data_IF_815504439556
#
_entry.id   IF_815504439556
#
_cell.length_a   1.000
_cell.length_b   1.000
_cell.length_c   1.000
_cell.angle_alpha   90.00
_cell.angle_beta   90.00
_cell.angle_gamma   90.00
#
_symmetry.space_group_name_H-M   'P 1'
#
loop_
_entity.id
_entity.type
_entity.pdbx_description
1 polymer ?
#
# COMPACT_ATOMS: atom_id res chain seq x y z
N UNK A 1 -7.83 21.68 -13.56
CA UNK A 1 -6.83 21.66 -12.66
C UNK A 1 -6.37 20.15 -11.80
N UNK A 2 -5.11 19.85 -12.01
CA UNK A 2 -4.43 18.52 -11.60
C UNK A 2 -4.16 18.89 -9.77
N UNK A 3 -5.29 18.52 -9.11
CA UNK A 3 -5.07 18.54 -7.41
C UNK A 3 -2.83 18.00 -7.40
N UNK A 4 -2.52 19.24 -7.17
CA UNK A 4 -1.09 19.03 -6.95
C UNK A 4 -0.98 18.01 -4.94
N UNK A 5 -1.02 16.69 -5.27
CA UNK A 5 -0.94 15.81 -4.10
C UNK A 5 0.41 16.01 -3.78
N UNK A 6 0.82 16.07 -2.00
CA UNK A 6 1.55 16.07 -0.93
C UNK A 6 2.06 15.23 -0.96
N UNK A 7 3.49 14.94 -0.54
CA UNK A 7 4.28 14.13 -0.10
C UNK A 7 3.32 13.36 1.10
N UNK A 8 3.04 13.15 2.43
CA UNK A 8 2.25 12.91 3.21
C UNK A 8 0.82 12.06 2.12
N UNK A 9 0.38 12.51 1.05
CA UNK A 9 -0.93 11.94 0.32
C UNK A 9 -0.49 10.72 -0.06
N UNK A 10 0.63 10.90 -0.89
CA UNK A 10 1.58 9.58 -1.15
C UNK A 10 1.74 8.65 -0.19
N UNK A 11 2.62 8.52 1.18
CA UNK A 11 2.79 8.07 2.41
C UNK A 11 1.27 7.64 2.40
N UNK A 12 0.44 8.18 2.82
CA UNK A 12 -0.79 7.28 3.30
C UNK A 12 -1.46 6.58 2.25
N UNK A 13 -1.21 6.94 0.86
CA UNK A 13 -1.93 6.12 -0.20
C UNK A 13 -1.48 4.80 -0.33
N UNK A 14 0.22 4.89 -0.36
CA UNK A 14 1.33 3.62 -0.09
C UNK A 14 0.87 2.99 1.26
N UNK A 15 0.69 3.03 1.99
CA UNK A 15 0.35 2.69 3.49
C UNK A 15 -1.20 2.08 3.47
N UNK A 16 -2.18 2.50 2.67
CA UNK A 16 -3.49 2.26 2.98
C UNK A 16 -4.05 0.77 2.19
N UNK A 17 -3.00 1.25 0.45
CA UNK A 17 -2.77 0.12 -0.32
C UNK A 17 -2.23 -0.99 0.46
N UNK A 18 -0.84 -0.88 0.97
CA UNK A 18 -0.65 -2.28 1.40
C UNK A 18 -1.75 -3.16 2.12
N UNK A 19 -2.09 -2.35 3.25
CA UNK A 19 -3.06 -2.33 4.67
C UNK A 19 -4.31 -2.76 3.54
N UNK A 20 -4.88 -2.31 3.22
CA UNK A 20 -6.32 -3.04 2.10
C UNK A 20 -5.89 -4.18 1.33
N UNK A 21 -4.91 -4.54 1.43
CA UNK A 21 -4.16 -5.55 0.47
C UNK A 21 -3.90 -6.74 1.19
N UNK A 22 -3.39 -6.54 1.96
CA UNK A 22 -3.58 -7.72 3.04
C UNK A 22 -4.26 -8.22 3.61
N UNK A 23 -4.86 -7.07 4.19
CA UNK A 23 -6.35 -7.04 4.88
C UNK A 23 -7.26 -8.94 4.88
N UNK A 24 -7.72 -8.70 3.65
CA UNK A 24 -8.26 -9.93 2.94
C UNK A 24 -7.75 -11.31 3.60
N UNK A 25 -6.41 -11.21 3.04
CA UNK A 25 -5.64 -11.92 3.51
C UNK A 25 -5.30 -12.94 4.91
N UNK A 26 -5.29 -11.51 5.85
CA UNK A 26 -4.94 -12.04 7.10
C UNK A 26 -6.31 -12.20 7.91
N UNK A 27 -7.53 -11.55 7.31
CA UNK A 27 -8.56 -12.07 7.93
C UNK A 27 -8.91 -13.49 8.05
N UNK A 28 -8.82 -13.89 6.32
CA UNK A 28 -8.87 -15.18 5.91
C UNK A 28 -8.10 -16.16 6.87
N UNK A 29 -6.85 -15.90 7.26
CA UNK A 29 -5.65 -16.30 7.88
C UNK A 29 -6.90 -16.62 9.32
N UNK A 30 -7.27 -16.18 10.22
CA UNK A 30 -7.93 -15.90 10.96
C UNK A 30 -9.55 -16.14 11.60
N UNK A 31 -10.11 -15.75 10.11
CA UNK A 31 -11.75 -16.18 10.07
C UNK A 31 -11.72 -17.15 9.23
N UNK A 32 -11.00 -17.35 8.27
CA UNK A 32 -11.43 -18.11 6.87
C UNK A 32 -12.17 -19.47 7.36
N UNK A 33 -12.24 -20.49 6.03
CA UNK A 33 -12.48 -21.90 6.15
C UNK A 33 -11.37 -22.76 6.17
N UNK A 34 -11.46 -23.82 7.32
CA UNK A 34 -9.74 -24.59 6.92
C UNK A 34 -9.91 -25.50 5.64
N UNK A 35 -10.77 -25.70 4.65
CA UNK A 35 -10.77 -25.89 3.58
C UNK A 35 -11.29 -25.08 2.14
N UNK A 36 -11.30 -24.05 1.94
CA UNK A 36 -10.83 -23.20 1.51
C UNK A 36 -9.85 -22.68 0.73
N UNK A 37 -9.85 -22.09 0.06
CA UNK A 37 -8.13 -21.86 -0.89
C UNK A 37 -7.93 -20.30 -1.25
N UNK A 38 -6.87 -19.71 -0.46
CA UNK A 38 -6.98 -18.25 -0.50
C UNK A 38 -5.65 -17.80 -1.90
N UNK A 39 -5.44 -18.43 -2.78
CA UNK A 39 -4.76 -18.44 -3.82
C UNK A 39 -4.59 -16.75 -4.15
N UNK A 40 -6.18 -16.41 -4.42
CA UNK A 40 -6.67 -15.11 -4.97
C UNK A 40 -6.30 -13.98 -3.65
N UNK A 41 -6.30 -14.18 -2.55
CA UNK A 41 -6.22 -13.12 -1.62
C UNK A 41 -4.57 -12.59 -1.11
N UNK A 42 -3.64 -14.29 -1.66
CA UNK A 42 -2.55 -13.86 -1.81
C UNK A 42 -2.02 -13.47 -2.77
N UNK A 43 -2.49 -13.35 -4.55
CA UNK A 43 -1.87 -12.66 -5.53
C UNK A 43 -2.35 -11.07 -5.07
N UNK A 44 -3.68 -10.22 -4.98
CA UNK A 44 -4.01 -9.28 -4.47
C UNK A 44 -3.14 -8.99 -3.34
N UNK A 45 -2.35 -9.24 -2.01
CA UNK A 45 -1.21 -9.02 -1.76
C UNK A 45 -0.09 -9.11 -2.51
N UNK A 46 0.25 -9.50 -3.22
CA UNK A 46 1.62 -9.65 -4.32
C UNK A 46 1.43 -8.19 -4.63
N UNK A 47 0.22 -7.78 -5.37
CA UNK A 47 0.17 -6.77 -6.19
C UNK A 47 0.05 -5.36 -5.27
N UNK A 48 -0.70 -5.91 -4.30
CA UNK A 48 -0.84 -4.31 -2.97
C UNK A 48 0.76 -3.82 -2.97
N UNK A 49 1.58 -4.91 -2.17
CA UNK A 49 2.72 -4.48 -1.48
C UNK A 49 3.66 -3.97 -2.61
N UNK A 50 3.78 -4.49 -4.30
CA UNK A 50 5.02 -3.24 -5.06
C UNK A 50 3.87 -1.72 -5.07
N UNK A 51 2.48 -1.71 -5.49
CA UNK A 51 1.96 -0.31 -5.98
C UNK A 51 1.95 0.63 -4.54
N UNK A 52 1.97 -0.05 -3.05
CA UNK A 52 1.80 0.51 -2.21
C UNK A 52 3.53 1.26 -1.93
N UNK A 53 4.26 0.26 -1.72
CA UNK A 53 5.83 0.31 -1.90
C UNK A 53 6.42 1.38 -2.77
N UNK A 54 5.78 1.82 -4.21
CA UNK A 54 6.03 2.94 -4.55
C UNK A 54 5.23 4.10 -4.38
N UNK A 55 4.18 4.26 -3.83
CA UNK A 55 3.82 5.19 -3.30
C UNK A 55 4.09 5.70 -2.50
N UNK A 56 4.76 4.75 -1.26
CA UNK A 56 5.74 5.06 -0.33
C UNK A 56 7.26 5.67 -0.73
N UNK A 57 7.53 5.40 -1.54
CA UNK A 57 9.02 5.96 -1.95
C UNK A 57 8.79 6.79 -2.31
N UNK A 58 7.80 7.33 -3.11
CA UNK A 58 7.53 8.63 -4.15
C UNK A 58 7.16 9.49 -2.71
N UNK A 59 6.35 9.57 -1.90
CA UNK A 59 6.40 9.67 -1.06
C UNK A 59 7.49 10.91 -0.02
N UNK A 60 8.44 9.51 0.30
CA UNK A 60 9.77 9.71 0.94
C UNK A 60 10.65 10.67 -0.06
N UNK A 61 10.78 10.04 -1.41
CA UNK A 61 11.49 10.69 -2.09
C UNK A 61 11.43 12.27 -2.72
N UNK A 62 9.61 12.56 -2.37
CA UNK A 62 9.45 14.52 -1.96
C UNK A 62 9.49 14.90 -0.53
N UNK A 63 9.66 14.19 0.20
CA UNK A 63 10.27 14.55 1.20
C UNK A 63 11.47 14.96 1.86
N UNK A 64 12.49 14.13 0.68
CA UNK A 64 13.75 14.55 0.83
C UNK A 64 14.55 15.65 0.32
N UNK A 65 13.53 15.38 -1.31
CA UNK A 65 13.47 17.06 -1.81
C UNK A 65 13.32 17.94 -1.33
N UNK A 66 12.08 18.16 -0.14
CA UNK A 66 12.04 19.06 0.12
C UNK A 66 12.57 19.60 1.47
N UNK A 67 13.41 18.96 1.95
CA UNK A 67 14.50 18.88 2.88
C UNK A 67 15.45 19.51 2.35
N UNK A 68 15.81 18.83 1.45
CA UNK A 68 17.16 19.24 0.75
C UNK A 68 17.21 20.83 0.23
N UNK A 69 15.89 21.73 -0.17
CA UNK A 69 16.09 23.01 -0.53
C UNK A 69 15.71 24.16 0.44
N UNK A 70 15.45 23.78 1.57
CA UNK A 70 15.21 24.08 2.98
C UNK A 70 16.72 24.25 3.57
#
# INVERSE_FOLDING_TARGET
MLRRWSAASFLKAGALVIVLGAAPLLLYTLLGPTDGNPIGLGLLLVVAVPVGALLLGIGLLRLLVARLQR
#
